data_IF_308409712859
#
_entry.id   IF_308409712859
#
_cell.length_a   1.000
_cell.length_b   1.000
_cell.length_c   1.000
_cell.angle_alpha   90.00
_cell.angle_beta   90.00
_cell.angle_gamma   90.00
#
_symmetry.space_group_name_H-M   'P 1'
#
loop_
_entity.id
_entity.type
_entity.pdbx_description
1 polymer ?
#
# COMPACT_ATOMS: atom_id res chain seq x y z
N UNK A 1 20.59 1.48 1.85
CA UNK A 1 19.83 2.68 2.33
C UNK A 1 19.92 3.23 3.39
N UNK A 2 20.38 4.08 4.12
CA UNK A 2 20.95 4.62 5.38
C UNK A 2 19.78 5.12 6.86
N UNK A 3 18.66 4.75 5.90
CA UNK A 3 17.30 5.25 7.00
C UNK A 3 16.49 4.11 6.82
N UNK A 4 15.33 4.46 7.23
CA UNK A 4 14.04 3.35 7.24
C UNK A 4 13.24 4.49 6.85
N UNK A 5 12.82 3.84 5.11
CA UNK A 5 11.76 4.86 4.13
C UNK A 5 10.34 4.31 4.17
N UNK A 6 9.32 5.23 4.48
CA UNK A 6 7.85 4.96 3.97
C UNK A 6 8.12 5.39 2.57
N UNK A 7 7.11 4.15 1.66
CA UNK A 7 7.60 4.74 -0.43
C UNK A 7 6.15 5.83 -0.07
N UNK A 8 5.82 6.64 -0.59
CA UNK A 8 4.66 7.26 -0.80
C UNK A 8 4.10 7.21 -2.39
N UNK A 9 4.81 7.54 -3.42
CA UNK A 9 4.75 7.15 -4.16
C UNK A 9 5.77 6.70 -5.24
N UNK A 10 5.75 5.77 -6.49
CA UNK A 10 6.54 5.08 -7.63
C UNK A 10 6.36 5.75 -8.58
N UNK A 11 6.94 5.47 -9.49
CA UNK A 11 6.93 5.80 -11.37
C UNK A 11 6.17 4.31 -11.67
N UNK A 12 6.49 3.34 -11.03
CA UNK A 12 5.51 2.32 -11.55
C UNK A 12 4.08 2.30 -11.71
N UNK A 13 2.87 1.68 -12.61
CA UNK A 13 1.53 1.71 -12.19
C UNK A 13 1.02 0.91 -11.53
N UNK A 14 0.70 1.18 -10.49
CA UNK A 14 -0.26 0.63 -9.19
C UNK A 14 0.76 0.87 -8.24
N UNK A 15 1.20 2.12 -7.78
CA UNK A 15 1.84 2.35 -7.10
C UNK A 15 2.93 1.26 -5.91
N UNK A 16 3.62 0.22 -6.63
CA UNK A 16 4.61 -0.72 -6.78
C UNK A 16 6.06 -0.68 -6.90
N UNK A 17 6.99 -0.99 -6.00
CA UNK A 17 8.50 -1.38 -5.65
C UNK A 17 8.60 -2.40 -5.74
N UNK A 18 10.30 -2.73 -6.34
CA UNK A 18 10.82 -3.83 -6.14
C UNK A 18 12.14 -3.44 -5.00
N UNK A 19 12.06 -4.20 -3.97
CA UNK A 19 13.29 -4.02 -3.15
C UNK A 19 14.15 -5.08 -2.70
N UNK A 20 15.32 -5.03 -3.00
CA UNK A 20 16.12 -6.19 -2.62
C UNK A 20 16.70 -6.26 -0.74
N UNK A 21 16.35 -7.11 -0.36
CA UNK A 21 16.79 -6.91 1.20
C UNK A 21 17.86 -8.62 1.58
N UNK A 22 18.73 -8.81 0.91
CA UNK A 22 19.83 -9.58 0.63
C UNK A 22 20.64 -9.35 1.88
N UNK A 23 21.08 -7.80 1.93
CA UNK A 23 22.06 -7.45 2.80
C UNK A 23 20.83 -7.68 4.80
N UNK A 24 19.97 -7.70 4.46
CA UNK A 24 18.73 -7.22 5.41
C UNK A 24 18.47 -9.34 6.26
N UNK A 25 18.23 -9.80 5.28
CA UNK A 25 17.72 -11.19 5.23
C UNK A 25 18.27 -12.25 4.87
N UNK A 26 19.21 -12.25 3.67
CA UNK A 26 19.82 -12.88 3.09
C UNK A 26 19.03 -13.50 2.12
N UNK A 27 17.87 -13.19 1.71
CA UNK A 27 17.13 -13.22 0.55
C UNK A 27 17.48 -13.05 -0.79
N UNK A 28 17.56 -13.60 -1.95
CA UNK A 28 18.28 -13.14 -2.97
C UNK A 28 16.85 -12.76 -4.40
N UNK A 29 15.60 -12.98 -3.71
CA UNK A 29 14.37 -12.41 -4.32
C UNK A 29 13.97 -10.84 -4.06
N UNK A 30 13.73 -10.19 -4.95
CA UNK A 30 13.30 -8.89 -4.88
C UNK A 30 11.81 -9.25 -4.15
N UNK A 31 11.72 -8.37 -3.21
CA UNK A 31 10.30 -7.79 -2.43
C UNK A 31 9.24 -6.90 -3.13
N UNK A 32 8.32 -7.23 -2.92
CA UNK A 32 7.45 -6.32 -4.01
C UNK A 32 6.71 -5.28 -2.96
N UNK A 33 6.83 -4.63 -2.97
CA UNK A 33 6.01 -3.54 -1.85
C UNK A 33 5.34 -2.35 -2.18
N UNK A 34 3.88 -2.05 -1.91
CA UNK A 34 3.16 -0.93 -2.65
C UNK A 34 3.42 0.25 -1.90
N UNK A 35 3.37 1.11 -2.34
CA UNK A 35 3.42 2.79 -1.38
C UNK A 35 2.22 2.80 -0.66
N UNK A 36 2.36 3.41 0.00
CA UNK A 36 1.09 4.16 0.75
C UNK A 36 0.89 5.70 0.93
N UNK A 37 -0.10 6.33 0.71
CA UNK A 37 -1.67 5.73 0.37
C UNK A 37 -1.44 5.61 -1.69
N UNK A 38 -2.14 4.35 -1.53
CA UNK A 38 -1.87 3.69 -3.31
C UNK A 38 -2.39 4.78 -4.24
N UNK A 39 -3.25 5.34 -4.23
CA UNK A 39 -3.42 6.93 -4.99
C UNK A 39 -2.84 7.64 -4.85
N UNK A 40 -1.98 7.95 -4.28
CA UNK A 40 -1.12 9.14 -4.40
C UNK A 40 -0.21 8.75 -5.81
N UNK A 41 0.51 10.05 -6.56
CA UNK A 41 1.16 9.77 -7.93
C UNK A 41 2.28 10.23 -7.48
N UNK A 42 3.53 10.05 -8.50
CA UNK A 42 4.84 10.82 -8.62
C UNK A 42 4.62 11.65 -9.37
N UNK A 43 3.85 13.05 -9.05
CA UNK A 43 3.61 14.11 -9.91
C UNK A 43 3.63 15.13 -8.71
N UNK A 44 4.16 16.52 -8.77
CA UNK A 44 4.51 17.40 -7.81
C UNK A 44 3.03 18.37 -7.58
N UNK A 45 2.02 18.54 -8.45
CA UNK A 45 0.84 18.42 -8.01
C UNK A 45 -0.26 17.33 -6.87
N UNK A 46 0.01 16.41 -6.89
CA UNK A 46 -0.41 15.59 -5.69
C UNK A 46 0.46 15.59 -5.26
N UNK A 47 1.33 15.48 -5.14
CA UNK A 47 2.35 15.67 -3.69
C UNK A 47 2.15 16.70 -3.11
N UNK A 48 1.92 18.04 -3.58
CA UNK A 48 1.73 19.18 -3.14
C UNK A 48 0.25 19.22 -2.52
N UNK A 49 -0.78 18.19 -3.38
CA UNK A 49 -2.32 18.36 -2.90
C UNK A 49 -2.21 17.58 -1.56
N UNK A 50 -1.69 16.54 -1.54
CA UNK A 50 -1.79 15.65 -0.67
C UNK A 50 -0.95 16.19 0.87
N UNK A 51 0.23 16.90 0.64
CA UNK A 51 0.57 17.66 2.05
C UNK A 51 -0.12 18.75 2.55
N UNK A 52 -0.54 19.56 1.36
CA UNK A 52 -1.49 20.89 1.98
C UNK A 52 -2.95 20.11 2.65
N UNK A 53 -3.43 19.22 2.79
CA UNK A 53 -4.01 18.98 3.27
C UNK A 53 -4.20 18.45 4.37
N UNK A 54 -3.06 18.55 4.71
CA UNK A 54 -2.90 18.27 6.27
C UNK A 54 -2.26 16.74 6.57
N UNK A 55 -1.89 16.40 5.92
CA UNK A 55 -1.43 14.62 6.13
C UNK A 55 -0.92 14.93 6.96
N UNK A 56 -0.66 13.91 7.76
CA UNK A 56 0.59 13.62 9.43
C UNK A 56 0.59 12.20 9.10
N UNK A 57 1.96 11.06 9.18
CA UNK A 57 2.06 9.78 9.11
C UNK A 57 2.17 9.69 10.77
N UNK A 58 1.79 8.81 11.26
CA UNK A 58 1.79 8.04 13.09
C UNK A 58 1.99 7.31 12.70
N UNK A 59 3.12 6.67 13.52
CA UNK A 59 3.79 5.39 13.58
C UNK A 59 4.34 4.48 15.09
N UNK A 60 4.62 3.84 15.48
CA UNK A 60 4.83 3.32 16.15
C UNK A 60 6.54 3.32 16.03
N UNK A 61 6.95 3.12 18.45
CA UNK A 61 8.27 3.85 18.63
C UNK A 61 9.23 2.72 17.61
N UNK A 62 10.49 3.03 17.61
CA UNK A 62 11.18 2.03 16.75
C UNK A 62 11.42 0.65 17.28
N UNK A 63 11.41 -0.43 16.62
CA UNK A 63 11.67 -1.38 17.17
C UNK A 63 13.02 -2.29 16.59
N UNK A 64 12.99 -3.59 17.35
CA UNK A 64 13.96 -4.84 16.70
C UNK A 64 13.13 -5.37 15.64
N UNK A 65 11.59 -5.30 15.60
CA UNK A 65 11.25 -6.29 14.73
C UNK A 65 11.41 -6.06 12.52
N UNK A 66 12.22 -6.19 12.43
CA UNK A 66 12.24 -5.67 10.72
C UNK A 66 11.08 -6.38 9.80
N UNK A 67 10.15 -7.18 10.34
CA UNK A 67 9.04 -7.56 9.48
C UNK A 67 7.95 -7.18 9.51
N UNK A 68 7.59 -6.68 10.78
CA UNK A 68 6.57 -5.81 10.97
C UNK A 68 6.90 -3.61 11.21
N UNK A 69 6.33 -2.87 10.62
CA UNK A 69 6.20 -1.91 10.58
C UNK A 69 4.52 -1.23 10.97
N UNK A 70 4.48 -0.57 12.04
CA UNK A 70 2.77 -0.59 12.25
C UNK A 70 2.65 1.32 12.64
N UNK A 71 1.78 1.58 11.42
CA UNK A 71 1.98 3.55 11.40
C UNK A 71 -0.07 3.45 10.62
N UNK A 72 -0.11 4.53 10.33
CA UNK A 72 -1.14 5.19 9.59
C UNK A 72 -1.21 6.21 8.98
N UNK A 73 -1.37 6.76 7.69
CA UNK A 73 -1.95 8.35 7.04
C UNK A 73 -2.84 8.71 7.46
N UNK A 74 -2.67 10.13 8.34
CA UNK A 74 -3.93 10.64 8.55
C UNK A 74 -4.12 11.72 8.34
N UNK A 75 -5.30 12.59 7.73
CA UNK A 75 -5.36 13.91 7.35
C UNK A 75 -6.91 14.23 6.66
N UNK A 76 -6.70 15.52 5.77
CA UNK A 76 -8.11 15.65 5.05
C UNK A 76 -8.23 15.54 3.93
N UNK A 77 -7.04 14.69 3.18
CA UNK A 77 -6.96 14.36 1.97
C UNK A 77 -7.85 13.81 0.86
N UNK A 78 -8.15 13.49 0.29
CA UNK A 78 -9.34 12.40 -0.66
C UNK A 78 -8.28 11.72 -1.27
N UNK A 79 -7.06 11.86 -1.16
CA UNK A 79 -6.09 10.87 -1.37
C UNK A 79 -6.01 9.57 -0.44
N UNK A 80 -6.37 9.92 0.36
CA UNK A 80 -6.44 9.38 1.85
C UNK A 80 -8.13 8.41 2.31
N UNK A 81 -9.22 8.85 1.40
CA UNK A 81 -10.45 8.64 1.36
C UNK A 81 -10.58 7.44 0.82
N UNK A 82 -10.82 6.35 2.13
CA UNK A 82 -11.17 4.46 1.39
C UNK A 82 -12.95 4.46 0.76
N UNK A 83 -13.16 5.39 -0.43
CA UNK A 83 -14.39 5.39 -1.26
C UNK A 83 -14.29 4.18 -1.93
N UNK A 84 -14.61 2.59 -0.96
CA UNK A 84 -15.29 1.66 -1.63
C UNK A 84 -15.88 1.53 -2.81
N UNK A 85 -15.04 0.97 -4.09
CA UNK A 85 -15.71 0.50 -4.48
C UNK A 85 -14.70 -1.00 -4.92
N UNK A 86 -14.62 -1.60 -4.42
CA UNK A 86 -13.97 -2.91 -4.28
C UNK A 86 -14.46 -3.69 -3.24
N UNK A 87 -16.32 -3.52 -3.74
CA UNK A 87 -16.56 -5.29 -3.37
C UNK A 87 -16.69 -5.77 -4.31
N UNK A 88 -15.62 -7.08 -4.03
CA UNK A 88 -15.76 -7.87 -4.74
C UNK A 88 -16.85 -8.88 -3.65
N UNK A 89 -18.06 -8.46 -4.49
CA UNK A 89 -19.19 -9.62 -4.57
C UNK A 89 -18.54 -11.26 -5.10
N UNK A 90 -18.28 -11.64 -4.14
CA UNK A 90 -18.22 -13.16 -4.15
C UNK A 90 -19.80 -13.64 -4.66
N UNK A 91 -20.35 -13.64 -5.63
CA UNK A 91 -21.21 -14.52 -6.06
C UNK A 91 -20.53 -15.94 -5.97
N UNK A 92 -20.77 -16.49 -5.25
CA UNK A 92 -20.90 -17.75 -5.43
C UNK A 92 -22.39 -18.51 -6.14
N UNK A 93 -22.07 -18.75 -7.29
CA UNK A 93 -22.78 -19.49 -8.21
C UNK A 93 -23.54 -20.82 -7.64
N UNK A 94 -24.57 -20.59 -7.98
CA UNK A 94 -25.54 -21.84 -7.51
C UNK A 94 -25.11 -22.97 -8.40
N UNK A 95 -23.88 -23.56 -8.29
CA UNK A 95 -24.13 -24.71 -9.31
C UNK A 95 -25.63 -26.43 -9.13
N UNK A 96 -25.47 -25.84 -10.42
CA UNK A 96 -26.60 -27.04 -11.31
C UNK A 96 -26.40 -28.75 -10.38
N UNK A 97 -28.07 -28.84 -10.40
CA UNK A 97 -27.96 -29.85 -10.16
C UNK A 97 -28.90 -30.36 -11.05
N UNK A 98 -28.81 -30.54 -12.07
CA UNK A 98 -29.37 -31.62 -12.89
C UNK A 98 -30.75 -32.38 -12.78
N UNK A 99 -31.55 -32.44 -12.99
CA UNK A 99 -32.65 -33.44 -13.09
C UNK A 99 -32.28 -35.02 -13.90
N UNK A 100 -32.33 -36.09 -13.01
CA UNK A 100 -31.92 -37.11 -13.95
C UNK A 100 -32.81 -38.70 -13.37
N UNK A 101 -33.38 -39.27 -13.90
CA UNK A 101 -34.69 -40.04 -12.99
C UNK A 101 -35.50 -39.98 -12.08
#
# INVERSE_FOLDING_TARGET
MAADCLILATSEPGSVAYVETANLDGESNLKVRQAAPTRLTNSELSMNQFWKCGAEIVYDAPNRNIYEFQGYISGSSPLLSNSGTDSISNNSDPGSTSKSA
#
